data_IF_463163698466
#
_entry.id   IF_463163698466
#
_cell.length_a   1.000
_cell.length_b   1.000
_cell.length_c   1.000
_cell.angle_alpha   90.00
_cell.angle_beta   90.00
_cell.angle_gamma   90.00
#
_symmetry.space_group_name_H-M   'P 1'
#
loop_
_entity.id
_entity.type
_entity.pdbx_description
1 polymer ?
#
# COMPACT_ATOMS: atom_id res chain seq x y z
N UNK A 1 8.06 -14.22 32.18
CA UNK A 1 6.78 -13.36 32.18
C UNK A 1 5.62 -14.78 32.29
N UNK A 2 4.85 -14.85 32.42
CA UNK A 2 4.38 -16.17 32.92
C UNK A 2 3.62 -16.70 31.88
N UNK A 3 3.85 -18.20 31.48
CA UNK A 3 3.22 -18.47 30.65
C UNK A 3 2.22 -18.83 30.88
N UNK A 4 0.94 -18.10 31.29
CA UNK A 4 -0.41 -18.31 31.38
C UNK A 4 -1.18 -19.04 30.16
N UNK A 5 -1.71 -19.99 30.33
CA UNK A 5 -2.35 -20.79 28.65
C UNK A 5 -3.75 -20.62 29.06
N UNK A 6 -3.88 -19.23 28.36
CA UNK A 6 -5.53 -19.62 28.20
C UNK A 6 -6.29 -20.47 26.83
N UNK A 7 -7.43 -20.43 27.41
CA UNK A 7 -8.83 -21.18 26.77
C UNK A 7 -8.99 -20.30 25.43
N UNK A 8 -9.37 -20.59 24.49
CA UNK A 8 -10.20 -19.74 23.24
C UNK A 8 -10.73 -19.19 23.85
N UNK A 9 -12.13 -19.68 25.16
CA UNK A 9 -12.96 -18.84 25.66
C UNK A 9 -12.64 -17.93 26.42
N UNK A 10 -11.51 -17.99 27.11
CA UNK A 10 -10.75 -16.78 28.22
C UNK A 10 -9.96 -15.64 27.28
N UNK A 11 -9.31 -16.34 26.26
CA UNK A 11 -8.93 -14.93 24.90
C UNK A 11 -9.69 -14.50 24.38
N UNK A 12 -11.08 -14.91 24.07
CA UNK A 12 -12.19 -14.32 23.58
C UNK A 12 -12.96 -13.27 24.15
N UNK A 13 -12.38 -13.43 25.86
CA UNK A 13 -12.87 -12.70 27.31
C UNK A 13 -12.01 -11.46 27.07
N UNK A 14 -10.62 -12.02 27.21
CA UNK A 14 -10.05 -10.93 27.29
C UNK A 14 -9.64 -9.94 26.21
N UNK A 15 -9.69 -10.17 24.72
CA UNK A 15 -9.99 -9.29 23.92
C UNK A 15 -10.77 -8.78 23.46
N UNK A 16 -11.89 -9.18 23.59
CA UNK A 16 -12.92 -8.99 23.43
C UNK A 16 -13.49 -9.25 21.89
N UNK A 17 -12.64 -10.46 21.13
CA UNK A 17 -12.95 -10.88 19.89
C UNK A 17 -13.96 -12.18 20.06
N UNK A 18 -14.58 -12.62 19.01
CA UNK A 18 -15.50 -13.72 19.31
C UNK A 18 -14.83 -15.05 19.05
N UNK A 19 -14.96 -16.25 19.65
CA UNK A 19 -14.37 -17.07 19.48
C UNK A 19 -14.17 -17.92 17.77
N UNK A 20 -15.00 -17.58 17.20
CA UNK A 20 -15.09 -17.65 15.77
C UNK A 20 -14.05 -17.24 14.72
N UNK A 21 -14.01 -15.75 15.39
CA UNK A 21 -12.76 -14.88 14.84
C UNK A 21 -11.09 -15.53 15.34
N UNK A 22 -11.18 -15.89 16.80
CA UNK A 22 -9.77 -16.43 17.18
C UNK A 22 -9.62 -18.10 16.56
N UNK A 23 -10.31 -18.78 16.31
CA UNK A 23 -10.77 -19.98 15.29
C UNK A 23 -10.09 -19.90 14.20
N UNK A 24 -10.86 -18.74 13.68
CA UNK A 24 -9.91 -18.22 11.80
C UNK A 24 -9.11 -17.95 11.83
N UNK A 25 -8.23 -16.85 12.75
CA UNK A 25 -7.02 -16.30 12.76
C UNK A 25 -5.88 -17.79 13.24
N UNK A 26 -6.48 -18.82 14.05
CA UNK A 26 -5.68 -19.89 14.01
C UNK A 26 -5.55 -20.85 12.52
N UNK A 27 -6.58 -20.80 12.43
CA UNK A 27 -6.85 -21.38 10.93
C UNK A 27 -5.84 -20.89 9.58
N UNK A 28 -5.62 -19.88 9.75
CA UNK A 28 -4.85 -18.67 8.87
C UNK A 28 -3.39 -18.84 9.28
N UNK A 29 -3.36 -19.50 10.43
CA UNK A 29 -2.33 -19.08 10.82
C UNK A 29 -1.30 -18.24 11.80
N UNK A 30 -2.09 -17.01 11.34
CA UNK A 30 -1.86 -15.71 12.28
C UNK A 30 -1.85 -16.05 13.96
N UNK A 31 -2.61 -16.97 14.85
CA UNK A 31 -2.40 -17.25 15.90
C UNK A 31 -1.79 -18.51 16.31
N UNK A 32 -0.26 -18.89 16.88
CA UNK A 32 0.16 -19.83 17.57
C UNK A 32 -0.70 -20.45 18.48
N UNK A 33 -1.50 -21.74 18.55
CA UNK A 33 -1.93 -22.37 19.24
C UNK A 33 -1.34 -24.06 20.48
N UNK A 34 -0.64 -23.99 21.00
CA UNK A 34 -0.39 -25.03 22.06
C UNK A 34 -1.26 -26.13 22.13
N UNK A 35 -1.49 -27.17 21.81
CA UNK A 35 -2.40 -28.12 21.76
C UNK A 35 -1.54 -28.82 23.60
N UNK A 36 -2.38 -29.27 24.43
CA UNK A 36 -2.51 -29.55 25.63
C UNK A 36 -2.32 -31.31 25.17
N UNK A 37 -1.90 -32.46 26.11
CA UNK A 37 -1.87 -33.70 25.99
C UNK A 37 -3.57 -34.21 26.10
N UNK A 38 -4.49 -33.45 26.54
CA UNK A 38 -5.64 -33.96 25.69
C UNK A 38 -6.51 -33.20 25.11
N UNK A 39 -5.33 -32.83 24.04
CA UNK A 39 -6.21 -32.39 22.82
C UNK A 39 -6.85 -31.09 22.37
N UNK A 40 -6.41 -30.38 23.40
CA UNK A 40 -7.04 -29.00 23.53
C UNK A 40 -6.31 -27.64 23.52
N UNK A 41 -6.46 -26.57 22.94
CA UNK A 41 -5.83 -25.63 21.95
C UNK A 41 -5.93 -24.91 22.99
N UNK A 42 -4.52 -24.39 23.90
CA UNK A 42 -4.09 -23.42 24.43
C UNK A 42 -3.54 -21.84 23.61
N UNK A 43 -3.72 -20.86 24.03
CA UNK A 43 -3.15 -19.73 23.50
C UNK A 43 -2.25 -18.74 24.60
N UNK A 44 -0.95 -18.69 24.51
CA UNK A 44 -0.17 -17.21 25.72
C UNK A 44 -0.49 -16.20 25.57
N UNK A 45 -0.14 -15.55 26.67
CA UNK A 45 -0.21 -14.41 26.14
C UNK A 45 -0.24 -13.28 25.63
N UNK A 46 0.93 -13.59 24.61
CA UNK A 46 1.96 -13.41 23.32
C UNK A 46 0.75 -13.57 22.62
N UNK A 47 -0.42 -14.08 22.58
CA UNK A 47 -1.72 -14.31 21.59
C UNK A 47 -2.73 -13.07 21.57
N UNK A 48 -2.69 -12.41 22.87
CA UNK A 48 -3.71 -11.17 23.11
C UNK A 48 -2.82 -10.04 22.54
N UNK A 49 -1.48 -10.02 22.61
CA UNK A 49 -1.07 -8.51 22.04
C UNK A 49 -0.89 -8.91 20.38
N UNK A 50 -0.67 -10.06 19.76
CA UNK A 50 -1.21 -10.73 18.55
C UNK A 50 -2.30 -10.37 18.10
N UNK A 51 -3.63 -10.74 18.87
CA UNK A 51 -4.59 -10.24 18.52
C UNK A 51 -4.77 -8.61 18.19
N UNK A 52 -4.57 -7.94 19.04
CA UNK A 52 -4.48 -6.44 19.04
C UNK A 52 -3.58 -5.80 18.10
N UNK A 53 -2.65 -6.41 17.53
CA UNK A 53 -1.94 -5.59 16.06
C UNK A 53 -2.67 -6.21 14.98
N UNK A 54 -3.32 -7.42 14.97
CA UNK A 54 -3.98 -7.74 13.83
C UNK A 54 -5.45 -6.82 13.44
N UNK A 55 -6.06 -6.29 14.85
CA UNK A 55 -6.89 -5.66 14.35
C UNK A 55 -6.92 -3.81 14.39
N UNK A 56 -5.35 -3.55 14.96
CA UNK A 56 -5.06 -2.56 14.36
C UNK A 56 -4.53 -2.33 12.82
N UNK A 57 -4.01 -3.43 12.54
CA UNK A 57 -3.89 -3.21 10.87
C UNK A 57 -5.24 -3.12 9.95
N UNK A 58 -6.17 -4.02 10.79
CA UNK A 58 -7.36 -4.32 9.79
C UNK A 58 -8.40 -2.76 10.14
N UNK A 59 -7.96 -2.24 11.02
CA UNK A 59 -8.59 -1.11 11.21
C UNK A 59 -8.37 0.35 9.86
N UNK A 60 -6.64 -0.17 9.57
CA UNK A 60 -6.00 0.44 8.81
C UNK A 60 -6.41 -0.20 7.31
N UNK A 61 -7.58 -0.70 6.87
CA UNK A 61 -8.15 -1.43 6.08
C UNK A 61 -7.23 -2.75 5.26
N UNK A 62 -6.22 -2.95 5.98
CA UNK A 62 -5.13 -4.55 5.26
C UNK A 62 -6.31 -5.56 5.37
N UNK A 63 -5.58 -6.01 4.06
CA UNK A 63 -6.09 -7.31 4.03
C UNK A 63 -5.06 -8.29 4.86
N UNK A 64 -6.61 -9.29 5.56
CA UNK A 64 -5.71 -10.13 6.63
C UNK A 64 -4.19 -11.70 5.81
N UNK A 65 -4.50 -11.17 4.10
CA UNK A 65 -2.95 -12.12 3.83
C UNK A 65 -1.88 -10.84 3.98
N UNK A 66 -1.89 -9.69 3.85
CA UNK A 66 -0.88 -8.85 3.94
C UNK A 66 -0.81 -8.76 5.37
N UNK A 67 -1.52 -8.66 6.39
CA UNK A 67 -1.29 -8.48 8.09
C UNK A 67 -0.20 -9.87 8.21
N UNK A 68 -0.90 -10.80 7.74
CA UNK A 68 -0.34 -12.12 7.95
C UNK A 68 1.45 -12.13 7.47
N UNK A 69 1.51 -11.76 6.13
CA UNK A 69 2.92 -11.24 5.28
C UNK A 69 3.92 -10.51 6.80
N UNK A 70 2.79 -9.09 7.18
CA UNK A 70 4.00 -7.99 7.63
C UNK A 70 4.12 -8.35 9.44
N UNK A 71 3.38 -9.61 10.00
CA UNK A 71 3.68 -10.14 10.85
C UNK A 71 4.35 -11.16 10.85
N UNK A 72 4.60 -12.45 9.77
CA UNK A 72 5.75 -12.66 9.36
C UNK A 72 7.09 -12.07 9.07
N UNK A 73 7.48 -11.14 8.47
CA UNK A 73 8.35 -10.32 7.92
C UNK A 73 8.70 -9.40 9.63
N UNK A 74 8.12 -8.88 10.73
CA UNK A 74 8.77 -8.73 11.67
C UNK A 74 9.65 -9.57 12.53
N UNK A 75 9.28 -10.69 11.65
CA UNK A 75 10.88 -11.83 12.83
C UNK A 75 11.89 -12.01 11.75
N UNK A 76 12.03 -10.67 10.41
CA UNK A 76 13.06 -10.81 9.67
C UNK A 76 12.86 -8.67 9.34
N UNK A 77 12.76 -7.76 10.20
CA UNK A 77 12.81 -6.82 10.26
C UNK A 77 13.80 -5.83 9.26
N UNK A 78 14.82 -6.77 8.77
CA UNK A 78 15.64 -6.16 7.63
C UNK A 78 15.38 -6.29 6.08
N UNK A 79 14.46 -6.59 5.48
CA UNK A 79 13.87 -7.05 4.45
C UNK A 79 13.08 -5.61 4.06
N UNK A 80 12.30 -5.21 4.42
CA UNK A 80 11.15 -4.58 4.45
C UNK A 80 11.42 -3.18 4.10
N UNK A 81 12.87 -2.71 4.90
CA UNK A 81 12.97 -1.31 4.43
C UNK A 81 13.46 -0.75 3.24
N UNK A 82 14.43 -1.80 2.80
CA UNK A 82 14.95 -1.86 1.90
C UNK A 82 14.00 -1.68 0.80
N UNK A 83 13.61 -2.78 0.43
CA UNK A 83 12.51 -3.31 -0.85
C UNK A 83 11.42 -1.76 -0.79
N UNK A 84 10.79 -0.92 0.40
CA UNK A 84 9.97 0.06 0.26
C UNK A 84 11.24 1.26 -0.41
N UNK A 85 12.34 1.48 -0.18
CA UNK A 85 13.55 2.50 -0.55
C UNK A 85 13.62 2.36 -2.26
N UNK A 86 13.78 1.21 -2.71
CA UNK A 86 14.03 0.83 -3.74
C UNK A 86 12.90 0.97 -4.47
N UNK A 87 11.64 0.46 -4.07
CA UNK A 87 10.80 1.01 -4.86
C UNK A 87 10.05 2.41 -4.77
N UNK A 88 10.22 3.07 -4.04
CA UNK A 88 10.05 5.04 -4.02
C UNK A 88 11.07 5.32 -4.78
N UNK A 89 12.32 4.93 -5.01
CA UNK A 89 12.87 5.44 -6.00
C UNK A 89 12.69 4.75 -7.25
N UNK A 90 12.12 3.60 -7.35
CA UNK A 90 12.30 3.49 -8.96
C UNK A 90 10.60 4.08 -9.51
N UNK A 91 9.88 4.76 -8.59
CA UNK A 91 8.33 5.76 -8.96
C UNK A 91 9.14 7.20 -8.70
N UNK A 92 9.97 7.42 -8.38
CA UNK A 92 10.44 8.87 -8.24
C UNK A 92 11.27 8.94 -9.80
N UNK A 93 11.65 7.86 -10.02
CA UNK A 93 12.21 8.31 -11.64
C UNK A 93 11.71 8.00 -12.58
N UNK A 94 10.18 7.19 -12.63
CA UNK A 94 9.01 6.99 -13.43
C UNK A 94 8.40 8.36 -13.47
N UNK A 95 8.18 9.15 -12.67
CA UNK A 95 7.61 10.29 -12.63
C UNK A 95 8.58 11.77 -12.94
N UNK A 96 9.31 11.25 -12.91
CA UNK A 96 10.09 12.35 -13.50
C UNK A 96 10.53 12.56 -14.88
N UNK A 97 10.84 11.09 -15.64
CA UNK A 97 10.50 10.88 -16.82
C UNK A 97 9.16 10.99 -17.60
N UNK A 98 8.35 11.08 -16.92
CA UNK A 98 6.95 11.49 -17.26
C UNK A 98 6.61 12.79 -17.64
N UNK A 99 7.32 13.67 -16.12
CA UNK A 99 7.25 15.11 -16.47
C UNK A 99 8.04 15.48 -17.63
N UNK A 100 9.43 15.33 -17.58
CA UNK A 100 10.47 15.34 -18.64
C UNK A 100 9.53 15.09 -20.31
N UNK A 101 8.62 14.05 -20.19
CA UNK A 101 8.14 13.96 -21.85
C UNK A 101 6.86 14.59 -21.89
N UNK A 102 5.90 15.06 -21.07
CA UNK A 102 5.34 15.70 -20.76
C UNK A 102 5.71 17.54 -21.09
N UNK A 103 6.87 17.50 -20.51
CA UNK A 103 7.21 19.15 -20.78
C UNK A 103 7.65 19.40 -22.14
N UNK A 104 8.36 18.14 -23.06
CA UNK A 104 8.87 18.29 -24.37
C UNK A 104 7.37 18.13 -25.40
N UNK A 105 6.17 17.93 -25.12
CA UNK A 105 5.19 17.51 -25.65
C UNK A 105 4.53 19.02 -25.78
N UNK A 106 4.71 19.92 -24.43
CA UNK A 106 4.56 21.17 -24.59
C UNK A 106 4.85 22.42 -25.51
N UNK A 107 6.32 21.97 -25.63
CA UNK A 107 7.62 22.49 -25.62
C UNK A 107 6.78 22.34 -27.78
N UNK A 108 6.84 21.28 -27.95
CA UNK A 108 6.50 20.68 -29.33
C UNK A 108 5.48 21.58 -29.78
N UNK A 109 4.32 21.41 -29.47
CA UNK A 109 3.19 22.41 -29.52
C UNK A 109 3.11 23.55 -29.64
N UNK A 110 3.86 24.01 -28.66
CA UNK A 110 4.10 25.79 -28.50
C UNK A 110 5.14 26.01 -29.77
N UNK A 111 5.84 25.50 -30.06
CA UNK A 111 6.35 25.67 -31.47
C UNK A 111 5.72 25.28 -32.51
N UNK A 112 5.10 24.35 -32.69
CA UNK A 112 4.13 23.89 -33.71
C UNK A 112 2.76 25.31 -34.21
N UNK A 113 2.22 25.68 -32.83
CA UNK A 113 1.36 26.60 -32.83
C UNK A 113 2.18 28.33 -33.82
N UNK A 114 3.61 28.59 -33.15
CA UNK A 114 4.46 29.49 -33.39
C UNK A 114 4.76 29.54 -34.73
N UNK A 115 5.61 28.20 -35.46
CA UNK A 115 5.89 28.14 -36.25
C UNK A 115 4.97 28.14 -37.65
N UNK A 116 3.93 27.97 -37.52
CA UNK A 116 2.60 27.52 -38.24
C UNK A 116 1.72 28.88 -38.54
N UNK A 117 1.17 29.13 -37.32
CA UNK A 117 0.23 30.23 -37.25
C UNK A 117 0.30 31.92 -37.66
N UNK A 118 2.06 32.09 -37.12
CA UNK A 118 2.61 33.13 -37.55
C UNK A 118 2.36 33.27 -38.88
N UNK A 119 2.80 32.74 -39.90
CA UNK A 119 3.66 32.25 -41.40
C UNK A 119 1.71 32.99 -41.75
N UNK A 120 0.89 32.28 -41.66
CA UNK A 120 -0.89 32.15 -41.76
C UNK A 120 -1.22 33.50 -41.19
N UNK A 121 -1.30 33.90 -40.11
CA UNK A 121 -1.68 35.37 -39.84
C UNK A 121 -1.23 36.67 -40.82
N UNK A 122 -0.05 36.35 -40.80
CA UNK A 122 0.79 37.32 -41.64
C UNK A 122 0.45 37.17 -42.82
N UNK A 123 0.06 36.22 -43.85
CA UNK A 123 -0.40 35.99 -44.60
C UNK A 123 -1.40 37.08 -45.34
N UNK A 124 -2.25 36.21 -43.97
CA UNK A 124 -4.13 36.68 -44.29
C UNK A 124 -3.79 38.63 -44.19
N UNK A 125 -3.53 38.81 -43.41
CA UNK A 125 -3.34 40.38 -42.60
C UNK A 125 -2.88 40.80 -44.02
N UNK A 126 -2.14 40.63 -44.97
CA UNK A 126 -1.37 40.76 -46.00
C UNK A 126 -2.41 41.08 -47.17
N UNK A 127 -3.23 40.07 -47.32
CA UNK A 127 -4.36 39.80 -48.23
C UNK A 127 -5.22 40.76 -47.77
N UNK A 128 -5.74 40.76 -46.60
CA UNK A 128 -6.91 41.93 -46.41
C UNK A 128 -6.35 43.07 -46.31
N UNK A 129 -5.32 43.99 -46.07
CA UNK A 129 -4.43 45.19 -46.59
C UNK A 129 -4.45 44.97 -47.90
N UNK A 130 -4.17 44.28 -48.92
CA UNK A 130 -4.59 44.60 -50.31
C UNK A 130 -6.20 44.55 -50.99
N UNK A 131 -7.04 44.01 -50.26
CA UNK A 131 -8.45 44.24 -50.53
C UNK A 131 -8.98 45.95 -50.32
N UNK A 132 -8.32 46.71 -49.72
CA UNK A 132 -8.70 47.39 -48.50
C UNK A 132 -7.84 49.29 -49.37
N UNK A 133 -7.18 48.96 -50.37
CA UNK A 133 -6.41 49.56 -50.97
C UNK A 133 -6.78 49.90 -52.56
#
# INVERSE_FOLDING_TARGET
>A
MGNEKLKIGELAKKTGITKRTIDYYTNLGLLKAERSTSNYRFYTSEAIERIHEIEAMKAQGMCLQDIKKSLDDECNPKENIQEICLHMQTLQSEVSTLIESMNHQEQSTKETIKNKVLPESVTLIQSLLRLIT
#
